data_IF_694106188031
#
_entry.id   IF_694106188031
#
_cell.length_a   1.000
_cell.length_b   1.000
_cell.length_c   1.000
_cell.angle_alpha   90.00
_cell.angle_beta   90.00
_cell.angle_gamma   90.00
#
_symmetry.space_group_name_H-M   'P 1'
#
loop_
_entity.id
_entity.type
_entity.pdbx_description
1 polymer ?
#
# COMPACT_ATOMS: atom_id res chain seq x y z
N UNK A 1 1.61 7.01 66.96
CA UNK A 1 2.88 6.31 66.92
C UNK A 1 2.41 5.95 65.66
N UNK A 2 3.15 6.28 64.28
CA UNK A 2 2.84 5.67 62.84
C UNK A 2 4.55 5.35 62.49
N UNK A 3 4.28 3.96 62.45
CA UNK A 3 5.84 3.64 61.89
C UNK A 3 5.99 3.81 59.89
N UNK A 4 7.34 4.69 60.04
CA UNK A 4 7.35 4.97 59.12
C UNK A 4 9.02 3.75 58.17
N UNK A 5 8.55 3.60 56.78
CA UNK A 5 9.30 2.70 56.28
C UNK A 5 10.15 3.55 54.97
N UNK A 6 11.58 2.36 55.26
CA UNK A 6 12.72 3.27 54.55
C UNK A 6 13.42 1.75 53.57
N UNK A 7 14.07 2.57 52.72
CA UNK A 7 15.41 1.25 51.85
C UNK A 7 16.25 0.29 52.79
N UNK A 8 16.41 1.16 54.16
CA UNK A 8 17.06 0.77 55.32
C UNK A 8 16.21 -0.71 56.03
N UNK A 9 15.18 -0.67 55.51
CA UNK A 9 14.32 -1.36 56.30
C UNK A 9 14.32 -3.06 55.57
N UNK A 10 14.75 -4.13 56.41
CA UNK A 10 14.97 -5.06 55.41
C UNK A 10 13.55 -5.91 55.17
N UNK A 11 12.52 -5.34 55.04
CA UNK A 11 11.32 -5.90 54.47
C UNK A 11 11.29 -6.69 53.17
N UNK A 12 10.93 -7.90 53.48
CA UNK A 12 10.41 -9.02 52.87
C UNK A 12 9.18 -8.87 51.95
N UNK A 13 9.08 -8.67 50.69
CA UNK A 13 7.82 -8.71 49.84
C UNK A 13 7.93 -9.87 48.48
N UNK A 14 6.95 -10.62 48.81
CA UNK A 14 6.37 -11.16 47.88
C UNK A 14 5.14 -10.98 47.08
N UNK A 15 5.52 -10.37 45.59
CA UNK A 15 3.76 -10.05 44.96
C UNK A 15 3.15 -11.17 44.53
N UNK A 16 2.03 -11.05 44.98
CA UNK A 16 0.57 -12.36 44.35
C UNK A 16 1.08 -12.33 42.88
N UNK A 17 0.16 -13.10 42.41
CA UNK A 17 0.01 -13.36 40.89
C UNK A 17 -1.10 -12.24 40.54
N UNK A 18 -1.37 -11.64 39.71
CA UNK A 18 -2.30 -10.31 39.54
C UNK A 18 -1.37 -9.27 38.30
N UNK A 19 -2.19 -8.28 37.92
CA UNK A 19 -1.46 -7.14 37.32
C UNK A 19 -1.06 -6.20 38.52
N UNK A 20 -0.16 -5.41 38.32
CA UNK A 20 0.51 -4.86 39.02
C UNK A 20 1.03 -3.62 38.25
N UNK A 21 0.81 -2.59 39.02
CA UNK A 21 1.05 -0.76 38.47
C UNK A 21 2.84 -0.73 38.63
N UNK A 22 3.07 -0.73 37.74
CA UNK A 22 5.02 0.02 38.01
C UNK A 22 5.19 0.69 38.95
N UNK A 23 4.29 1.68 38.80
CA UNK A 23 4.83 3.42 40.07
C UNK A 23 4.26 2.45 41.44
N UNK A 24 3.62 1.39 41.92
CA UNK A 24 3.59 1.08 42.68
C UNK A 24 4.53 -0.27 43.22
N UNK A 25 5.54 -0.78 42.81
CA UNK A 25 6.27 -1.50 42.43
C UNK A 25 7.62 -0.64 42.77
N UNK A 26 7.46 0.63 42.07
CA UNK A 26 9.06 1.85 42.34
C UNK A 26 9.05 1.74 43.72
N UNK A 27 7.50 2.31 44.25
CA UNK A 27 7.40 2.79 45.75
C UNK A 27 7.47 1.41 46.53
N UNK A 28 7.22 0.45 46.63
CA UNK A 28 7.63 -0.54 47.60
C UNK A 28 9.26 -0.85 47.97
N UNK A 29 10.10 -1.07 46.36
CA UNK A 29 11.02 -0.98 46.32
C UNK A 29 11.97 0.06 47.15
N UNK A 30 11.70 1.49 46.55
CA UNK A 30 12.07 2.50 46.82
C UNK A 30 11.66 2.36 49.10
N UNK A 31 10.84 1.24 49.74
CA UNK A 31 10.27 1.36 50.68
C UNK A 31 10.49 0.53 51.21
N UNK A 32 11.28 -0.72 50.78
CA UNK A 32 12.38 -1.53 51.39
C UNK A 32 13.95 -2.00 50.80
N UNK A 33 14.16 -2.57 51.27
CA UNK A 33 16.28 -2.83 51.31
C UNK A 33 16.39 -4.32 50.77
N UNK A 34 15.46 -5.08 50.99
CA UNK A 34 15.41 -6.46 50.23
C UNK A 34 14.48 -6.53 49.25
N UNK A 35 15.04 -7.27 48.07
CA UNK A 35 14.40 -7.13 46.67
C UNK A 35 13.37 -7.44 46.66
N UNK A 36 12.45 -7.00 45.95
CA UNK A 36 10.61 -7.31 45.67
C UNK A 36 10.92 -8.64 45.17
N UNK A 37 9.81 -9.34 45.48
CA UNK A 37 9.82 -11.00 44.97
C UNK A 37 8.70 -10.76 43.91
N UNK A 38 8.78 -10.39 42.58
CA UNK A 38 7.55 -10.07 41.73
C UNK A 38 7.49 -11.17 40.63
N UNK A 39 8.54 -12.28 40.39
CA UNK A 39 8.28 -13.10 39.32
C UNK A 39 6.80 -13.85 39.48
N UNK A 40 5.80 -13.64 40.73
CA UNK A 40 4.60 -14.32 40.38
C UNK A 40 3.54 -12.90 39.48
N UNK A 41 4.12 -11.91 39.49
CA UNK A 41 2.93 -10.97 38.87
C UNK A 41 2.73 -11.42 37.31
N UNK A 42 1.43 -11.09 36.74
CA UNK A 42 1.32 -11.81 35.40
C UNK A 42 1.18 -10.69 34.61
N UNK A 43 0.84 -9.31 34.91
CA UNK A 43 0.98 -7.94 33.96
C UNK A 43 1.75 -6.78 34.73
N UNK A 44 3.06 -6.41 33.78
CA UNK A 44 2.71 -4.88 34.68
C UNK A 44 2.66 -3.60 33.49
N UNK A 45 1.92 -2.57 34.45
CA UNK A 45 1.41 -1.83 33.65
C UNK A 45 1.76 -0.45 34.39
N UNK A 46 1.84 0.70 33.35
CA UNK A 46 1.97 1.77 33.85
C UNK A 46 2.74 2.83 32.88
N UNK A 47 3.24 4.10 32.92
CA UNK A 47 3.67 4.82 32.03
C UNK A 47 5.28 4.62 31.64
N UNK A 48 5.62 4.61 30.36
CA UNK A 48 6.77 3.99 29.99
C UNK A 48 7.69 3.68 30.79
N UNK A 49 7.90 5.62 31.72
CA UNK A 49 8.99 5.84 32.75
C UNK A 49 9.19 5.00 33.86
N UNK A 50 7.97 4.65 34.07
CA UNK A 50 7.90 4.19 35.66
C UNK A 50 8.01 2.57 35.14
N UNK A 51 7.68 1.81 34.34
CA UNK A 51 8.21 0.40 34.12
C UNK A 51 9.16 0.70 33.50
N UNK A 52 10.18 1.25 32.43
CA UNK A 52 11.03 0.87 32.31
C UNK A 52 11.89 0.87 34.29
N UNK A 53 11.51 1.80 34.92
CA UNK A 53 12.72 2.10 36.10
C UNK A 53 12.19 0.23 36.83
N UNK A 54 11.05 0.29 36.67
CA UNK A 54 10.64 -1.16 37.72
C UNK A 54 11.46 -2.44 36.67
N UNK A 55 11.39 -2.85 35.63
CA UNK A 55 12.61 -3.61 34.86
C UNK A 55 13.74 -3.37 35.04
N UNK A 56 14.23 -2.20 34.85
CA UNK A 56 15.35 -1.87 35.37
C UNK A 56 16.03 -2.11 36.70
N UNK A 57 15.51 -1.93 37.40
CA UNK A 57 15.55 -1.88 39.03
C UNK A 57 16.50 -3.43 39.88
N UNK A 58 17.59 -3.06 39.96
CA UNK A 58 17.87 -4.35 40.74
C UNK A 58 17.55 -4.59 42.17
N UNK A 59 16.45 -3.99 42.83
CA UNK A 59 16.03 -4.37 43.78
C UNK A 59 14.18 -5.02 43.28
N UNK A 60 14.12 -5.35 41.89
CA UNK A 60 13.06 -5.71 41.48
C UNK A 60 13.43 -6.81 41.24
N UNK A 61 13.04 -7.85 41.45
CA UNK A 61 13.03 -9.39 40.75
C UNK A 61 11.83 -9.97 40.20
N UNK A 62 11.67 -9.78 38.49
CA UNK A 62 11.14 -10.19 37.26
C UNK A 62 11.27 -11.50 37.26
N UNK A 63 10.10 -12.60 36.11
CA UNK A 63 10.40 -13.48 35.41
C UNK A 63 11.78 -12.50 34.55
N UNK A 64 11.90 -13.74 33.61
CA UNK A 64 13.31 -14.14 32.79
C UNK A 64 12.95 -14.52 31.51
N UNK A 65 11.96 -15.06 31.25
CA UNK A 65 11.25 -16.18 30.31
C UNK A 65 10.52 -15.32 29.17
N UNK A 66 10.55 -14.25 29.14
CA UNK A 66 9.51 -13.30 28.35
C UNK A 66 8.10 -13.60 28.35
N UNK A 67 7.53 -13.73 29.48
CA UNK A 67 6.29 -14.63 29.84
C UNK A 67 5.44 -13.14 30.29
N UNK A 68 6.23 -11.90 30.79
CA UNK A 68 5.65 -11.00 31.23
C UNK A 68 4.42 -9.95 30.48
N UNK A 69 3.38 -9.96 30.59
CA UNK A 69 2.67 -9.15 29.70
C UNK A 69 3.15 -7.50 30.65
N UNK A 70 3.33 -6.85 29.32
CA UNK A 70 3.61 -5.23 29.64
C UNK A 70 2.65 -4.60 29.01
N UNK A 71 1.47 -3.29 30.27
CA UNK A 71 0.81 -2.54 29.47
C UNK A 71 1.34 -0.70 29.57
N UNK A 72 1.42 -0.75 28.52
CA UNK A 72 2.26 1.02 28.87
C UNK A 72 0.90 2.11 28.52
N UNK A 73 0.89 2.59 29.23
CA UNK A 73 -0.40 3.73 29.52
C UNK A 73 0.31 4.96 28.86
N UNK A 74 -0.48 6.14 28.63
CA UNK A 74 0.10 7.52 28.49
C UNK A 74 0.09 7.83 27.23
N UNK A 75 1.50 8.51 26.80
CA UNK A 75 2.35 8.48 25.60
C UNK A 75 3.86 7.79 25.41
N UNK A 76 3.77 6.73 24.79
CA UNK A 76 4.25 6.16 24.54
C UNK A 76 5.13 5.98 23.10
N UNK A 77 6.21 6.30 23.36
CA UNK A 77 7.21 6.51 22.03
C UNK A 77 7.73 5.20 21.69
N UNK A 78 7.74 4.70 20.03
CA UNK A 78 8.77 3.52 19.09
C UNK A 78 10.03 3.37 20.41
N UNK A 79 10.67 4.27 20.51
CA UNK A 79 12.15 4.45 21.77
C UNK A 79 11.66 3.45 22.91
N UNK A 80 9.93 3.97 23.06
CA UNK A 80 10.19 3.68 24.91
C UNK A 80 9.81 2.13 24.36
N UNK A 81 8.82 1.45 23.93
CA UNK A 81 8.54 -0.06 23.27
C UNK A 81 9.84 -0.51 22.59
N UNK A 82 10.49 -0.31 21.91
CA UNK A 82 12.16 -0.74 21.91
C UNK A 82 12.58 -1.28 23.52
N UNK A 83 12.99 0.04 23.87
CA UNK A 83 13.43 -0.05 25.30
C UNK A 83 12.94 -1.51 26.20
N UNK A 84 11.56 -1.28 26.81
CA UNK A 84 10.76 -2.16 26.98
C UNK A 84 10.57 -3.57 26.45
N UNK A 85 10.50 -3.82 24.92
CA UNK A 85 10.93 -4.98 24.25
C UNK A 85 11.81 -5.90 24.96
N UNK A 86 13.34 -5.04 24.76
CA UNK A 86 14.48 -5.45 24.78
C UNK A 86 14.65 -6.61 26.50
N UNK A 87 13.99 -6.31 27.33
CA UNK A 87 13.79 -6.79 28.63
C UNK A 87 13.62 -7.94 28.77
N UNK A 88 14.39 -8.96 29.43
CA UNK A 88 14.35 -10.30 29.33
C UNK A 88 13.03 -10.89 29.89
N UNK A 89 12.03 -10.03 30.81
CA UNK A 89 10.83 -10.44 31.19
C UNK A 89 9.83 -9.96 30.44
N UNK A 90 9.90 -9.29 29.21
CA UNK A 90 8.87 -8.49 28.75
C UNK A 90 8.27 -9.81 27.55
N UNK A 91 6.92 -10.17 27.54
CA UNK A 91 6.32 -11.09 26.48
C UNK A 91 5.85 -10.20 25.74
N UNK A 92 3.83 -10.32 25.80
CA UNK A 92 3.73 -9.45 24.74
C UNK A 92 3.19 -8.03 25.35
N UNK A 93 3.59 -6.97 24.43
CA UNK A 93 3.65 -5.72 24.90
C UNK A 93 1.57 -5.03 24.51
N UNK A 94 0.88 -4.11 25.66
CA UNK A 94 0.06 -3.40 24.98
C UNK A 94 0.07 -2.25 24.86
N UNK A 95 -0.36 -1.36 23.95
CA UNK A 95 0.09 0.11 23.77
C UNK A 95 -0.10 0.89 22.68
N UNK A 96 -0.22 2.39 22.82
CA UNK A 96 -0.33 2.86 21.46
C UNK A 96 0.93 3.56 21.19
N UNK A 97 1.51 3.50 20.19
CA UNK A 97 2.51 4.13 19.64
C UNK A 97 2.64 5.90 19.30
N UNK A 98 3.17 6.88 19.66
CA UNK A 98 2.42 8.01 19.85
C UNK A 98 3.42 8.41 17.89
N UNK A 99 4.27 7.86 17.15
CA UNK A 99 4.37 8.30 16.37
C UNK A 99 3.84 7.57 15.37
N UNK A 100 3.61 8.89 14.24
CA UNK A 100 3.10 8.25 13.01
C UNK A 100 3.43 8.14 11.63
N UNK A 101 5.00 8.48 11.57
CA UNK A 101 5.49 8.17 10.44
C UNK A 101 5.88 6.81 9.95
N UNK A 102 6.16 6.60 9.06
CA UNK A 102 6.33 5.41 8.67
C UNK A 102 7.57 4.70 9.25
N UNK A 103 8.85 5.73 8.55
CA UNK A 103 10.04 6.18 8.70
C UNK A 103 10.51 5.93 10.32
N UNK A 104 9.65 6.35 11.33
CA UNK A 104 10.43 5.76 12.55
C UNK A 104 9.53 4.75 12.94
N UNK A 105 8.07 4.62 12.71
CA UNK A 105 7.60 3.04 12.89
C UNK A 105 7.97 1.82 12.22
N UNK A 106 8.75 2.04 11.66
CA UNK A 106 9.45 0.70 10.46
C UNK A 106 10.60 -0.05 11.89
N UNK A 107 10.88 0.90 12.43
CA UNK A 107 11.78 0.87 13.81
C UNK A 107 11.68 -0.20 14.70
N UNK A 108 10.45 -0.14 14.85
CA UNK A 108 9.70 -1.53 15.82
C UNK A 108 10.13 -2.72 15.55
N UNK A 109 10.78 -3.09 16.95
CA UNK A 109 11.53 -4.73 16.74
C UNK A 109 10.77 -5.71 17.59
N UNK A 110 9.38 -5.21 17.73
CA UNK A 110 8.25 -6.11 18.38
C UNK A 110 8.05 -6.89 17.43
N UNK A 111 6.68 -8.00 17.15
CA UNK A 111 6.08 -8.81 16.69
C UNK A 111 4.71 -8.68 16.62
N UNK A 112 3.94 -9.28 15.99
CA UNK A 112 2.34 -9.52 15.42
C UNK A 112 1.62 -10.51 16.49
N UNK A 113 2.84 -10.84 17.84
CA UNK A 113 2.06 -10.88 18.82
C UNK A 113 2.09 -10.27 19.90
N UNK A 114 2.47 -8.82 19.74
CA UNK A 114 2.25 -7.77 20.44
C UNK A 114 0.65 -6.67 20.01
N UNK A 115 0.35 -6.35 20.77
CA UNK A 115 -0.81 -5.27 20.60
C UNK A 115 -0.67 -3.95 20.78
N UNK A 116 0.23 -3.40 19.97
CA UNK A 116 0.58 -2.27 19.35
C UNK A 116 -0.99 -1.81 18.49
N UNK A 117 -1.03 -0.13 18.81
CA UNK A 117 -1.87 0.24 18.31
C UNK A 117 -1.27 1.47 17.49
N UNK A 118 -1.41 1.43 15.79
CA UNK A 118 -0.25 2.52 15.30
C UNK A 118 -1.48 3.08 14.25
N UNK A 119 -1.43 4.39 14.29
CA UNK A 119 -2.00 5.74 13.17
C UNK A 119 -0.95 5.96 12.22
N UNK A 120 -1.37 6.39 10.99
CA UNK A 120 -0.40 6.58 9.80
C UNK A 120 -0.97 7.97 9.75
N UNK A 121 0.24 8.54 9.39
CA UNK A 121 0.18 9.94 9.24
C UNK A 121 -0.63 9.96 7.87
N UNK A 122 -1.04 11.14 7.13
CA UNK A 122 -1.52 11.74 5.89
C UNK A 122 0.08 12.16 5.51
N UNK A 123 0.30 11.31 4.60
CA UNK A 123 1.70 11.22 3.54
C UNK A 123 1.14 10.49 2.69
N UNK A 124 2.18 10.28 1.86
CA UNK A 124 2.80 9.13 0.86
C UNK A 124 3.62 7.98 1.45
N UNK A 125 3.01 6.67 1.43
CA UNK A 125 3.58 5.66 2.53
C UNK A 125 4.12 4.34 1.73
N UNK A 126 5.33 3.87 1.23
CA UNK A 126 6.35 2.81 0.99
C UNK A 126 5.06 1.93 1.07
N UNK A 127 4.45 0.94 0.35
CA UNK A 127 3.50 -0.23 0.76
C UNK A 127 4.33 -1.20 1.40
N UNK A 128 6.06 -1.61 1.35
CA UNK A 128 6.70 -2.29 2.68
C UNK A 128 7.08 -1.73 3.44
N UNK A 129 6.80 -0.45 3.76
CA UNK A 129 6.69 -0.08 5.38
C UNK A 129 5.72 -0.56 5.93
N UNK A 130 4.50 -0.10 5.48
CA UNK A 130 3.01 -0.64 5.81
C UNK A 130 3.28 -1.94 6.27
N UNK A 131 3.50 -2.93 5.48
CA UNK A 131 4.02 -4.57 5.45
C UNK A 131 4.61 -4.75 6.62
N UNK A 132 5.48 -3.80 6.75
CA UNK A 132 6.98 -4.24 8.02
C UNK A 132 6.35 -3.47 9.39
N UNK A 133 5.46 -3.00 9.35
CA UNK A 133 4.78 -2.25 10.53
C UNK A 133 3.48 -2.84 11.10
N UNK A 134 2.95 -3.49 9.87
CA UNK A 134 1.71 -4.82 9.71
C UNK A 134 1.99 -5.83 11.18
N UNK A 135 3.77 -6.02 10.70
CA UNK A 135 4.50 -7.52 10.54
C UNK A 135 4.39 -7.07 12.54
N UNK A 136 4.94 -6.01 13.10
CA UNK A 136 5.46 -5.33 14.08
C UNK A 136 4.10 -5.20 15.33
N UNK A 137 2.99 -5.28 14.90
CA UNK A 137 1.83 -4.48 15.77
C UNK A 137 0.89 -5.35 16.11
N UNK A 138 0.49 -6.12 15.53
CA UNK A 138 -0.65 -7.32 16.11
C UNK A 138 -1.60 -6.97 15.90
N UNK A 139 -2.04 -5.49 15.75
CA UNK A 139 -3.24 -4.71 16.02
C UNK A 139 -3.23 -4.22 14.75
N UNK A 140 -4.24 -3.96 13.86
CA UNK A 140 -4.31 -3.83 12.60
C UNK A 140 -3.83 -2.25 12.37
N UNK A 141 -3.12 -2.00 11.47
CA UNK A 141 -2.52 -0.76 11.37
C UNK A 141 -3.57 0.18 10.87
N UNK A 142 -3.48 1.38 11.58
CA UNK A 142 -4.95 2.24 11.11
C UNK A 142 -4.15 3.17 9.76
N UNK A 143 -4.09 3.00 9.08
CA UNK A 143 -3.46 3.70 7.64
C UNK A 143 -4.89 4.50 6.82
N UNK A 144 -6.07 4.69 7.50
CA UNK A 144 -6.93 5.66 7.19
C UNK A 144 -6.57 6.99 6.50
N UNK A 145 -5.53 7.66 7.40
CA UNK A 145 -5.06 9.10 6.72
C UNK A 145 -3.75 8.52 5.91
N UNK A 146 -4.13 7.96 5.12
CA UNK A 146 -2.51 7.68 4.10
C UNK A 146 -3.10 8.45 2.78
N UNK A 147 -2.99 9.22 2.04
CA UNK A 147 -2.85 9.90 1.09
C UNK A 147 -2.47 9.48 -0.43
N UNK A 148 -1.15 8.26 -0.06
CA UNK A 148 -0.85 7.65 -1.71
C UNK A 148 -0.30 6.59 -1.17
N UNK A 149 -0.15 5.58 -1.76
CA UNK A 149 1.06 4.05 -1.94
C UNK A 149 1.71 4.31 -2.74
N UNK A 150 2.87 3.48 -2.49
CA UNK A 150 4.28 3.94 -3.19
C UNK A 150 4.76 2.48 -3.02
N UNK A 151 5.26 1.70 -4.10
CA UNK A 151 6.24 0.99 -4.30
C UNK A 151 7.71 1.42 -4.72
N UNK A 152 8.63 2.33 -3.89
CA UNK A 152 10.04 2.41 -4.04
C UNK A 152 10.77 1.69 -3.77
N UNK A 153 10.60 0.40 -2.70
CA UNK A 153 11.45 -0.92 -2.70
C UNK A 153 11.51 -2.05 -3.60
N UNK A 154 10.60 -2.01 -4.37
CA UNK A 154 10.32 -3.06 -5.65
C UNK A 154 9.99 -4.28 -5.36
N UNK A 155 8.73 -4.26 -4.29
CA UNK A 155 7.94 -5.31 -3.77
C UNK A 155 7.37 -5.94 -4.86
N UNK A 156 6.89 -5.44 -5.93
CA UNK A 156 6.27 -5.93 -7.30
C UNK A 156 4.59 -6.13 -6.62
N UNK A 157 4.08 -5.77 -5.36
CA UNK A 157 2.94 -6.04 -4.84
C UNK A 157 2.38 -5.35 -3.80
N UNK A 158 0.97 -4.44 -4.65
CA UNK A 158 0.41 -3.26 -3.38
C UNK A 158 -0.96 -4.35 -3.74
N UNK A 159 -1.07 -5.02 -2.11
CA UNK A 159 -2.25 -5.32 -2.10
C UNK A 159 -3.22 -4.21 -0.59
N UNK A 160 -4.45 -3.67 -1.27
CA UNK A 160 -4.84 -2.73 -0.37
C UNK A 160 -5.98 -3.51 0.41
N UNK A 161 -6.13 -4.60 0.07
CA UNK A 161 -7.65 -5.69 0.61
C UNK A 161 -6.81 -6.31 1.90
N UNK A 162 -5.07 -6.40 1.67
CA UNK A 162 -4.39 -7.33 2.57
C UNK A 162 -4.95 -7.18 4.41
N UNK A 163 -5.47 -7.97 4.69
CA UNK A 163 -5.75 -8.03 6.53
C UNK A 163 -4.41 -7.29 7.17
N UNK A 164 -4.47 -6.62 7.89
CA UNK A 164 -4.01 -5.98 9.36
C UNK A 164 -3.52 -4.47 8.66
N UNK A 165 -3.67 -4.50 7.73
CA UNK A 165 -4.17 -2.76 7.45
C UNK A 165 -5.31 -1.95 7.22
N UNK A 166 -6.03 -1.10 8.00
CA UNK A 166 -7.14 -0.33 7.41
C UNK A 166 -6.80 0.66 6.72
N UNK A 167 -7.45 0.50 5.36
CA UNK A 167 -7.53 2.09 4.76
C UNK A 167 -8.86 2.69 4.59
N UNK A 168 -8.71 4.05 4.64
CA UNK A 168 -10.19 4.44 4.00
C UNK A 168 -10.76 3.68 2.94
N UNK A 169 -12.21 4.03 3.29
CA UNK A 169 -13.07 3.38 2.32
C UNK A 169 -13.58 4.01 0.76
N UNK A 170 -13.74 5.30 1.31
CA UNK A 170 -14.18 6.27 0.24
C UNK A 170 -13.32 7.40 -0.45
N UNK A 171 -12.08 7.64 0.73
CA UNK A 171 -11.42 8.68 0.08
C UNK A 171 -10.80 8.26 -0.80
N UNK A 172 -10.12 8.73 -2.44
CA UNK A 172 -9.21 8.86 -2.84
C UNK A 172 -7.94 8.35 -2.35
N UNK A 173 -7.41 7.45 -2.96
CA UNK A 173 -5.91 6.83 -3.23
C UNK A 173 -4.87 7.11 -3.89
N UNK A 174 -3.82 7.61 -4.37
CA UNK A 174 -3.30 7.48 -5.24
C UNK A 174 -2.24 6.29 -5.10
N UNK A 175 -1.38 5.57 -6.22
CA UNK A 175 -1.13 4.50 -5.92
C UNK A 175 -0.07 4.55 -7.14
N UNK A 176 0.99 4.15 -6.83
CA UNK A 176 1.90 4.32 -8.25
C UNK A 176 2.90 2.69 -7.32
N UNK A 177 3.33 1.80 -8.55
CA UNK A 177 3.76 0.76 -9.06
C UNK A 177 5.13 1.39 -9.23
N UNK A 178 5.84 2.31 -9.53
CA UNK A 178 7.00 2.57 -9.34
C UNK A 178 7.97 1.36 -10.40
N UNK A 179 8.82 0.82 -10.06
CA UNK A 179 9.76 0.19 -10.87
C UNK A 179 9.26 -1.20 -11.19
N UNK A 180 9.01 -1.90 -12.62
CA UNK A 180 9.34 -3.15 -12.68
C UNK A 180 7.52 -3.64 -12.84
N UNK A 181 7.43 -4.83 -13.36
CA UNK A 181 6.15 -4.89 -13.22
C UNK A 181 5.18 -5.44 -12.24
N UNK A 182 4.42 -4.85 -11.36
CA UNK A 182 3.69 -4.72 -10.19
C UNK A 182 2.24 -5.34 -10.69
N UNK A 183 2.20 -6.66 -9.66
CA UNK A 183 0.36 -6.50 -9.03
C UNK A 183 -0.06 -5.99 -8.06
N UNK A 184 -0.97 -4.94 -8.37
CA UNK A 184 -2.16 -3.88 -7.97
C UNK A 184 -3.41 -4.20 -7.59
N UNK A 185 -3.83 -4.66 -6.43
CA UNK A 185 -5.46 -5.05 -5.86
C UNK A 185 -5.48 -3.82 -5.28
N UNK A 186 -6.88 -3.24 -5.99
CA UNK A 186 -7.23 -2.01 -5.19
C UNK A 186 -8.18 -2.20 -4.19
N UNK A 187 -8.91 -1.31 -3.80
CA UNK A 187 -10.48 -1.09 -2.91
C UNK A 187 -11.56 -0.75 -3.50
N UNK A 188 -12.20 -2.39 -2.78
CA UNK A 188 -13.53 -2.23 -3.19
C UNK A 188 -13.97 -0.73 -3.02
N UNK A 189 -14.84 -0.32 -4.06
CA UNK A 189 -15.27 0.93 -4.14
C UNK A 189 -14.51 2.46 -3.51
N UNK A 190 -13.40 2.27 -3.33
CA UNK A 190 -12.64 3.13 -3.60
C UNK A 190 -12.81 3.66 -4.70
N UNK A 191 -12.25 5.66 -4.59
CA UNK A 191 -11.89 6.17 -5.73
C UNK A 191 -10.26 6.30 -5.92
N UNK A 192 -10.10 5.19 -5.99
CA UNK A 192 -8.47 4.78 -6.29
C UNK A 192 -8.06 5.49 -7.48
N UNK A 193 -6.82 6.08 -7.30
CA UNK A 193 -6.23 6.28 -8.45
C UNK A 193 -4.45 5.60 -8.72
N UNK A 194 -4.46 4.87 -9.80
CA UNK A 194 -3.10 3.89 -10.72
C UNK A 194 -2.57 5.05 -11.51
N UNK A 195 -1.46 5.87 -10.77
CA UNK A 195 -0.54 6.39 -11.68
C UNK A 195 0.80 5.35 -12.46
N UNK A 196 0.23 5.43 -14.19
CA UNK A 196 1.75 4.87 -14.50
C UNK A 196 2.79 6.35 -14.89
N UNK A 197 3.70 6.83 -14.38
CA UNK A 197 5.11 7.72 -14.33
C UNK A 197 5.64 7.60 -15.91
N UNK A 198 5.94 6.70 -16.34
CA UNK A 198 6.24 6.41 -17.75
C UNK A 198 7.01 4.94 -18.15
N UNK A 199 7.70 5.18 -18.91
CA UNK A 199 8.34 3.43 -19.45
C UNK A 199 9.33 2.39 -17.98
N UNK A 200 9.38 3.53 -16.95
CA UNK A 200 10.26 2.58 -15.77
C UNK A 200 9.38 2.33 -15.19
N UNK A 201 7.96 2.14 -15.18
CA UNK A 201 7.29 1.58 -14.48
C UNK A 201 6.47 0.20 -15.05
N UNK A 202 7.03 -0.53 -15.81
CA UNK A 202 7.01 -1.36 -15.75
C UNK A 202 5.69 -1.84 -16.87
N UNK A 203 4.89 -2.99 -16.47
CA UNK A 203 3.61 -3.36 -16.94
C UNK A 203 3.07 -3.79 -15.42
N UNK A 204 1.85 -2.54 -15.01
CA UNK A 204 1.37 -3.22 -14.32
C UNK A 204 -0.13 -3.72 -14.84
N UNK A 205 -0.16 -5.02 -13.47
CA UNK A 205 -1.68 -5.95 -13.54
C UNK A 205 -2.52 -4.78 -12.60
N UNK A 206 -3.76 -4.76 -12.58
CA UNK A 206 -4.83 -4.15 -11.87
C UNK A 206 -5.63 -4.44 -11.65
N UNK A 207 -6.21 -5.23 -10.18
CA UNK A 207 -7.46 -5.83 -10.24
C UNK A 207 -8.24 -5.07 -9.31
N UNK A 208 -9.65 -5.23 -9.30
CA UNK A 208 -10.69 -4.68 -8.92
C UNK A 208 -10.57 -2.96 -9.15
N UNK A 209 -10.19 -2.83 -10.16
CA UNK A 209 -10.48 -1.36 -11.08
C UNK A 209 -12.10 -1.33 -11.25
N UNK A 210 -12.60 -0.51 -10.65
CA UNK A 210 -13.53 -0.18 -11.04
C UNK A 210 -14.17 1.34 -12.21
N UNK A 211 -14.69 0.98 -13.10
CA UNK A 211 -14.91 2.15 -14.28
C UNK A 211 -16.30 3.01 -13.81
N UNK A 212 -16.15 4.15 -14.13
CA UNK A 212 -17.15 5.19 -13.98
C UNK A 212 -17.12 6.26 -12.98
N UNK A 213 -17.99 7.28 -13.47
CA UNK A 213 -17.85 8.40 -12.52
C UNK A 213 -17.61 8.25 -11.20
N UNK A 214 -16.77 8.89 -10.27
CA UNK A 214 -16.44 8.36 -8.96
C UNK A 214 -15.62 7.11 -8.72
N UNK A 215 -15.62 5.96 -9.73
CA UNK A 215 -14.79 5.22 -9.31
C UNK A 215 -13.21 5.70 -9.34
N UNK A 216 -12.46 4.25 -9.64
CA UNK A 216 -11.15 4.55 -10.06
C UNK A 216 -10.62 5.10 -11.30
N UNK A 217 -9.48 5.46 -11.14
CA UNK A 217 -8.80 6.24 -12.09
C UNK A 217 -7.82 5.36 -12.60
N UNK A 218 -7.24 5.53 -14.01
CA UNK A 218 -5.40 5.40 -14.08
C UNK A 218 -5.07 6.67 -14.68
N UNK A 219 -3.95 7.32 -14.25
CA UNK A 219 -3.63 8.42 -14.36
C UNK A 219 -2.16 7.90 -15.30
N UNK A 220 -2.27 8.30 -16.47
CA UNK A 220 -1.32 8.27 -17.54
C UNK A 220 -0.60 9.56 -17.65
N UNK A 221 0.04 9.87 -17.12
CA UNK A 221 1.14 11.14 -17.09
C UNK A 221 1.74 11.07 -17.71
N UNK A 222 2.17 10.35 -19.18
CA UNK A 222 2.70 11.02 -20.01
C UNK A 222 1.69 12.16 -21.30
N UNK A 223 1.94 13.23 -22.02
CA UNK A 223 1.25 13.62 -23.20
C UNK A 223 1.01 12.90 -24.38
N UNK A 224 0.00 12.70 -24.64
CA UNK A 224 -0.09 12.11 -26.00
C UNK A 224 -0.32 12.97 -27.29
N UNK A 225 0.71 13.07 -27.92
CA UNK A 225 0.98 13.73 -28.87
C UNK A 225 0.45 13.58 -30.17
N UNK A 226 -0.63 14.22 -30.98
CA UNK A 226 -0.95 14.19 -32.22
C UNK A 226 -0.62 15.38 -33.50
N UNK A 227 0.87 14.89 -33.51
CA UNK A 227 1.48 15.11 -35.05
C UNK A 227 1.72 16.44 -34.70
N UNK A 228 0.93 17.43 -33.85
CA UNK A 228 0.57 18.97 -34.66
C UNK A 228 0.89 19.74 -33.20
N UNK A 229 1.24 21.07 -33.61
CA UNK A 229 2.15 21.76 -32.51
C UNK A 229 0.86 22.19 -31.82
N UNK A 230 0.49 22.24 -30.32
CA UNK A 230 -0.18 22.70 -29.31
C UNK A 230 -1.58 22.73 -29.43
N UNK A 231 -2.39 22.09 -28.83
CA UNK A 231 -3.46 22.87 -27.96
C UNK A 231 -3.41 21.39 -26.66
N UNK A 232 -3.05 21.86 -25.26
CA UNK A 232 -3.46 20.94 -24.06
C UNK A 232 -4.96 20.63 -23.46
N UNK A 233 -5.47 19.59 -24.12
CA UNK A 233 -6.87 19.61 -23.85
C UNK A 233 -6.94 18.19 -23.01
N UNK A 234 -7.18 18.42 -22.22
CA UNK A 234 -7.74 17.00 -21.21
C UNK A 234 -8.45 16.16 -21.66
N UNK A 235 -8.66 14.56 -21.27
CA UNK A 235 -8.76 13.77 -22.65
C UNK A 235 -10.27 13.78 -22.46
N UNK A 236 -11.13 13.67 -23.49
CA UNK A 236 -12.63 12.88 -23.12
C UNK A 236 -12.65 12.90 -25.63
N UNK A 237 -12.84 11.82 -25.33
CA UNK A 237 -14.20 11.02 -25.71
C UNK A 237 -14.22 9.57 -25.19
N UNK A 238 -15.18 9.10 -24.21
CA UNK A 238 -15.80 7.32 -24.52
C UNK A 238 -17.43 7.56 -24.73
N UNK A 239 -17.32 7.53 -25.65
CA UNK A 239 -18.39 6.56 -26.59
C UNK A 239 -17.46 5.43 -27.57
N UNK A 240 -17.81 4.04 -27.58
CA UNK A 240 -16.70 3.60 -28.61
C UNK A 240 -16.89 4.28 -29.73
N UNK A 241 -15.99 5.03 -30.39
CA UNK A 241 -15.41 4.92 -31.77
C UNK A 241 -15.73 3.41 -32.06
N UNK A 242 -17.16 3.16 -32.33
CA UNK A 242 -17.19 2.38 -33.31
C UNK A 242 -15.94 2.38 -34.24
N UNK A 243 -15.33 2.55 -34.65
CA UNK A 243 -14.34 2.60 -35.73
C UNK A 243 -15.35 2.27 -37.09
N UNK A 244 -16.07 2.98 -37.64
CA UNK A 244 -17.38 2.46 -38.46
C UNK A 244 -16.56 3.08 -39.42
N UNK A 245 -15.07 2.30 -39.97
CA UNK A 245 -14.31 2.22 -41.24
C UNK A 245 -13.85 3.35 -41.45
N UNK A 246 -12.51 4.12 -41.32
CA UNK A 246 -11.54 5.03 -41.93
C UNK A 246 -11.77 6.18 -40.73
N UNK A 247 -11.83 6.02 -39.88
CA UNK A 247 -11.85 7.72 -38.75
C UNK A 247 -10.40 7.77 -38.30
N UNK A 248 -9.74 8.90 -38.90
CA UNK A 248 -9.05 9.95 -38.54
C UNK A 248 -8.77 10.74 -37.24
N UNK A 249 -7.26 10.00 -36.38
CA UNK A 249 -7.22 10.96 -34.81
C UNK A 249 -7.24 12.02 -35.32
N UNK A 250 -8.56 12.70 -34.95
CA UNK A 250 -8.37 14.72 -35.35
C UNK A 250 -7.66 15.07 -34.23
N UNK A 251 -7.79 14.76 -32.95
CA UNK A 251 -7.60 15.32 -31.89
C UNK A 251 -6.03 14.52 -30.97
N UNK A 252 -5.67 15.44 -30.10
CA UNK A 252 -4.45 14.72 -29.23
C UNK A 252 -5.54 13.88 -28.39
N UNK A 253 -4.78 13.14 -27.00
CA UNK A 253 -5.27 12.70 -25.87
C UNK A 253 -6.59 11.91 -26.00
N UNK A 254 -7.05 10.55 -27.00
CA UNK A 254 -7.60 10.08 -27.36
C UNK A 254 -7.24 8.80 -26.71
N UNK A 255 -8.41 7.98 -26.88
CA UNK A 255 -8.35 6.40 -26.00
C UNK A 255 -9.16 5.76 -27.14
N UNK A 256 -8.54 4.94 -28.10
CA UNK A 256 -9.07 3.69 -28.81
C UNK A 256 -9.49 2.23 -28.05
N UNK A 257 -10.69 2.79 -27.82
CA UNK A 257 -11.26 0.80 -27.40
C UNK A 257 -11.99 0.35 -28.55
N UNK A 258 -11.19 -0.59 -28.73
CA UNK A 258 -11.81 -2.03 -29.37
C UNK A 258 -12.34 -3.10 -29.08
N UNK A 259 -13.71 -3.37 -29.50
CA UNK A 259 -14.84 -4.13 -29.03
C UNK A 259 -15.56 -5.17 -30.06
N UNK A 260 -14.93 -5.16 -31.34
CA UNK A 260 -15.52 -5.88 -31.89
C UNK A 260 -15.07 -7.20 -32.22
N UNK A 261 -15.54 -8.84 -32.86
CA UNK A 261 -15.56 -9.75 -32.71
C UNK A 261 -13.84 -10.18 -33.81
N UNK A 262 -13.87 -9.26 -34.46
CA UNK A 262 -12.45 -9.23 -35.11
C UNK A 262 -10.97 -8.40 -34.58
N UNK A 263 -11.21 -7.90 -33.41
CA UNK A 263 -10.44 -7.17 -32.87
C UNK A 263 -9.88 -7.48 -31.29
N UNK A 264 -10.54 -8.59 -30.75
CA UNK A 264 -10.34 -9.68 -29.40
C UNK A 264 -9.22 -10.25 -29.52
N UNK A 265 -8.37 -9.94 -28.87
CA UNK A 265 -6.64 -10.69 -28.28
C UNK A 265 -6.97 -12.16 -28.19
N UNK A 266 -6.00 -13.25 -28.40
CA UNK A 266 -6.18 -14.75 -27.90
C UNK A 266 -6.37 -14.56 -26.87
N UNK A 267 -7.38 -15.51 -26.26
CA UNK A 267 -7.71 -15.57 -25.26
C UNK A 267 -7.01 -16.48 -23.67
N UNK A 268 -6.62 -15.68 -22.98
CA UNK A 268 -5.54 -15.98 -22.08
C UNK A 268 -3.83 -15.46 -22.07
N UNK A 269 -4.32 -14.31 -22.71
CA UNK A 269 -3.44 -13.29 -23.23
C UNK A 269 -2.61 -12.90 -21.68
N UNK A 270 -1.42 -12.68 -21.76
CA UNK A 270 -0.26 -12.23 -20.46
C UNK A 270 0.27 -11.17 -20.90
N UNK A 271 1.01 -10.88 -20.13
CA UNK A 271 2.05 -9.26 -20.26
C UNK A 271 3.26 -9.58 -21.63
N UNK A 272 3.63 -11.53 -21.63
CA UNK A 272 4.96 -11.14 -22.17
C UNK A 272 4.09 -11.71 -23.32
N UNK A 273 3.15 -12.04 -23.54
CA UNK A 273 2.33 -12.29 -24.86
C UNK A 273 1.04 -11.31 -25.77
N UNK A 274 0.85 -9.77 -24.67
CA UNK A 274 0.06 -9.36 -25.03
C UNK A 274 0.02 -8.52 -26.60
N UNK A 275 1.35 -8.38 -26.54
CA UNK A 275 2.37 -7.01 -27.62
C UNK A 275 1.54 -8.33 -29.35
N UNK A 276 1.91 -9.54 -29.10
CA UNK A 276 2.16 -10.42 -29.88
C UNK A 276 0.30 -10.70 -30.36
N UNK A 277 -0.24 -10.62 -29.67
CA UNK A 277 -1.52 -10.99 -29.70
C UNK A 277 -2.31 -9.73 -30.06
N UNK A 278 -2.18 -8.31 -29.51
CA UNK A 278 -2.60 -7.35 -29.85
C UNK A 278 -2.24 -6.93 -31.59
N UNK A 279 -0.87 -7.04 -32.29
CA UNK A 279 -0.73 -6.92 -33.46
C UNK A 279 -1.85 -7.88 -34.48
N UNK A 280 -1.66 -8.68 -33.47
CA UNK A 280 -2.65 -9.98 -34.29
C UNK A 280 -3.88 -9.51 -34.24
N UNK A 281 -4.53 -8.85 -33.62
CA UNK A 281 -6.09 -8.22 -33.38
C UNK A 281 -6.16 -7.06 -34.27
N UNK A 282 -5.08 -6.18 -34.26
CA UNK A 282 -5.48 -5.03 -35.06
C UNK A 282 -5.28 -5.28 -36.83
N UNK A 283 -4.59 -6.54 -37.11
CA UNK A 283 -4.08 -6.38 -38.25
C UNK A 283 -5.27 -7.29 -38.96
N UNK A 284 -6.18 -8.00 -37.86
CA UNK A 284 -6.75 -9.50 -38.44
C UNK A 284 -8.40 -8.61 -38.81
N UNK A 285 -8.45 -7.65 -39.29
CA UNK A 285 -9.50 -6.18 -39.21
C UNK A 285 -9.55 -5.06 -40.14
N UNK A 286 -10.40 -4.55 -40.43
CA UNK A 286 -10.44 -3.65 -41.52
C UNK A 286 -9.97 -2.02 -39.97
N UNK A 287 -10.56 -2.59 -39.05
CA UNK A 287 -10.94 -1.22 -38.19
C UNK A 287 -9.87 -0.29 -37.22
N UNK A 288 -8.45 -0.84 -37.77
CA UNK A 288 -7.43 0.07 -37.48
C UNK A 288 -6.26 0.20 -38.27
N UNK A 289 -6.36 1.38 -39.28
CA UNK A 289 -5.84 1.15 -40.53
C UNK A 289 -4.62 2.62 -39.87
N UNK A 290 -3.46 2.12 -39.70
CA UNK A 290 -1.89 3.13 -39.43
C UNK A 290 -1.69 3.55 -40.50
N UNK A 291 -2.64 3.60 -41.73
CA UNK A 291 -2.28 5.01 -42.99
C UNK A 291 -2.97 6.67 -42.17
N UNK A 292 -3.52 5.95 -41.29
CA UNK A 292 -4.03 7.27 -40.66
C UNK A 292 -3.80 7.69 -39.60
N UNK A 293 -2.78 7.33 -38.73
CA UNK A 293 -2.14 7.90 -37.80
C UNK A 293 -0.46 8.29 -38.79
N UNK A 294 -0.23 9.86 -38.46
CA UNK A 294 0.61 10.42 -38.98
C UNK A 294 2.06 10.43 -38.40
N UNK A 295 3.16 10.04 -38.26
CA UNK A 295 4.76 9.96 -37.93
C UNK A 295 4.35 10.91 -36.36
N UNK A 296 5.12 10.18 -35.28
CA UNK A 296 5.25 10.46 -34.16
C UNK A 296 4.02 11.07 -33.74
N UNK A 297 2.62 10.47 -33.85
CA UNK A 297 1.63 10.39 -33.09
C UNK A 297 1.75 9.14 -32.15
N UNK A 298 1.49 9.73 -30.82
CA UNK A 298 1.33 8.94 -29.42
C UNK A 298 -0.27 8.93 -29.31
N UNK A 299 -0.53 7.60 -29.17
CA UNK A 299 -1.94 7.12 -29.01
C UNK A 299 -2.19 6.30 -27.52
N UNK A 300 -3.30 5.95 -26.86
CA UNK A 300 -3.82 4.77 -25.89
C UNK A 300 -4.31 3.80 -26.75
N UNK A 301 -4.24 2.91 -26.73
CA UNK A 301 -4.94 1.77 -27.40
C UNK A 301 -5.64 0.76 -26.18
N UNK A 302 -6.53 0.74 -26.63
CA UNK A 302 -7.11 -0.62 -24.99
C UNK A 302 -8.03 -1.89 -25.94
N UNK A 303 -7.29 -3.02 -25.81
CA UNK A 303 -8.13 -4.19 -26.44
C UNK A 303 -7.82 -5.28 -25.09
N UNK A 304 -8.99 -5.84 -25.53
CA UNK A 304 -9.28 -7.27 -24.76
C UNK A 304 -9.42 -8.60 -25.20
N UNK A 305 -9.09 -9.77 -24.18
CA UNK A 305 -9.08 -11.20 -24.33
C UNK A 305 -10.14 -11.86 -24.14
N UNK A 306 -11.09 -11.28 -24.00
CA UNK A 306 -12.59 -12.11 -23.07
C UNK A 306 -12.52 -12.26 -21.88
N UNK A 307 -11.42 -11.63 -21.20
CA UNK A 307 -11.38 -11.68 -19.26
C UNK A 307 -10.72 -10.40 -19.22
N UNK A 308 -9.48 -10.22 -19.58
CA UNK A 308 -8.93 -8.79 -19.20
C UNK A 308 -9.20 -7.97 -20.20
N UNK A 309 -8.58 -6.39 -19.66
CA UNK A 309 -8.54 -5.25 -20.80
C UNK A 309 -7.16 -4.93 -20.60
N UNK A 310 -5.97 -4.81 -21.50
CA UNK A 310 -5.00 -4.71 -22.10
C UNK A 310 -4.48 -2.93 -22.67
N UNK A 311 -4.15 -2.11 -21.85
CA UNK A 311 -3.64 -0.81 -22.44
C UNK A 311 -2.24 -0.93 -22.99
N UNK A 312 -2.52 -0.26 -24.14
CA UNK A 312 -1.09 -0.07 -24.96
C UNK A 312 -0.81 1.11 -25.29
N UNK A 313 0.41 1.91 -24.68
CA UNK A 313 0.81 3.25 -25.68
C UNK A 313 1.20 2.64 -26.98
N UNK A 314 0.67 3.33 -28.03
CA UNK A 314 1.12 3.10 -29.26
C UNK A 314 2.30 4.41 -29.96
N UNK A 315 2.93 4.50 -30.59
CA UNK A 315 3.45 5.21 -31.20
C UNK A 315 3.95 4.83 -32.46
N UNK A 316 3.53 5.73 -33.45
CA UNK A 316 3.78 5.74 -35.03
C UNK A 316 5.08 5.80 -35.22
N UNK A 317 5.62 4.64 -35.48
CA UNK A 317 7.30 4.85 -36.40
C UNK A 317 6.83 5.23 -37.63
N UNK A 318 8.54 5.51 -38.20
CA UNK A 318 8.67 6.25 -39.78
C UNK A 318 8.25 5.47 -40.98
N UNK A 319 7.66 3.92 -40.18
CA UNK A 319 7.37 3.41 -41.71
C UNK A 319 5.52 3.22 -41.64
N UNK A 320 4.87 4.05 -42.48
CA UNK A 320 3.59 4.69 -42.89
C UNK A 320 3.39 3.18 -43.13
N UNK A 321 1.70 2.82 -42.57
CA UNK A 321 0.81 2.03 -43.34
C UNK A 321 1.12 0.03 -42.72
N UNK A 322 1.94 -0.24 -41.64
CA UNK A 322 1.90 -1.30 -40.82
C UNK A 322 2.14 -0.76 -39.13
N UNK A 323 1.12 -1.69 -38.71
CA UNK A 323 0.75 -2.08 -37.24
C UNK A 323 1.95 -2.69 -36.63
N UNK A 324 3.29 -2.45 -36.03
CA UNK A 324 4.37 -3.32 -35.62
C UNK A 324 4.17 -3.77 -34.01
N UNK A 325 4.51 -4.89 -33.81
CA UNK A 325 5.16 -4.86 -32.42
C UNK A 325 6.13 -3.82 -31.89
N UNK A 326 6.69 -3.23 -32.88
CA UNK A 326 7.88 -2.25 -32.15
C UNK A 326 7.04 -0.97 -31.75
N UNK A 327 5.82 -0.45 -32.53
CA UNK A 327 4.95 0.53 -32.19
C UNK A 327 4.10 0.55 -31.27
N UNK A 328 4.38 -0.47 -30.17
CA UNK A 328 3.58 -0.74 -29.40
C UNK A 328 4.08 -1.16 -27.75
N UNK A 329 3.96 0.12 -27.25
CA UNK A 329 4.54 -0.79 -25.32
C UNK A 329 3.07 -0.91 -24.50
N UNK A 330 2.93 -2.36 -24.00
CA UNK A 330 1.88 -2.69 -22.82
C UNK A 330 2.57 -1.72 -21.99
N UNK A 331 1.42 -1.30 -21.31
CA UNK A 331 2.02 -0.42 -19.73
C UNK A 331 0.78 -0.62 -18.95
N UNK A 332 -0.32 -1.80 -18.82
CA UNK A 332 -1.21 -1.90 -18.00
C UNK A 332 -1.87 -3.27 -18.58
N UNK A 333 -2.44 -3.91 -17.64
CA UNK A 333 -3.58 -5.00 -17.39
C UNK A 333 -4.62 -4.76 -16.59
N UNK A 334 -5.73 -4.41 -16.78
CA UNK A 334 -6.78 -4.75 -15.75
C UNK A 334 -7.48 -6.04 -15.86
N UNK A 335 -7.12 -6.95 -15.02
CA UNK A 335 -7.46 -7.97 -14.67
C UNK A 335 -9.05 -8.27 -14.66
N UNK A 336 -9.66 -9.10 -15.30
CA UNK A 336 -11.42 -9.55 -15.13
C UNK A 336 -12.28 -8.27 -15.79
N UNK A 337 -11.28 -7.20 -15.93
CA UNK A 337 -12.23 -6.36 -16.84
C UNK A 337 -12.42 -6.06 -18.17
N UNK A 338 -13.29 -5.77 -18.91
CA UNK A 338 -13.89 -5.74 -20.12
C UNK A 338 -13.68 -4.59 -20.35
N UNK A 339 -13.15 -4.25 -21.84
CA UNK A 339 -13.26 -2.76 -22.69
C UNK A 339 -14.58 -2.06 -22.40
N UNK A 340 -15.57 -3.25 -22.39
CA UNK A 340 -17.10 -2.39 -22.98
C UNK A 340 -17.16 -1.84 -21.28
N UNK A 341 -16.78 -2.22 -19.93
CA UNK A 341 -16.77 -1.23 -18.80
C UNK A 341 -16.68 -0.51 -19.03
N UNK A 342 -15.43 0.52 -19.65
CA UNK A 342 -14.88 1.43 -19.97
C UNK A 342 -15.66 2.90 -20.03
N UNK A 343 -15.31 4.01 -19.48
CA UNK A 343 -16.23 5.13 -19.08
C UNK A 343 -15.22 6.80 -19.31
N UNK A 344 -15.97 7.30 -19.90
CA UNK A 344 -15.18 8.51 -20.10
C UNK A 344 -14.63 9.43 -18.73
N UNK A 345 -13.39 9.29 -18.49
CA UNK A 345 -12.63 10.03 -17.79
C UNK A 345 -12.12 8.79 -16.82
N UNK A 346 -11.88 7.60 -16.75
CA UNK A 346 -11.27 7.09 -16.20
C UNK A 346 -9.98 6.28 -16.24
N UNK A 347 -9.61 7.03 -17.78
CA UNK A 347 -8.17 7.45 -17.79
C UNK A 347 -8.15 8.19 -17.84
N UNK A 348 -6.99 9.55 -17.22
CA UNK A 348 -6.48 10.81 -17.17
C UNK A 348 -5.39 11.66 -17.69
#
# INVERSE_FOLDING_TARGET
>A
MTLTTANTDMITVTMAAASTTAANLNTIDAATGVAVGATAITELTGAAADVKTALGSAGITTVVDSSLAVGLTGSTSVADIILVQADSATGVITTAATETDAATLVTLTTANTDMITVTMAAASTDIADLNTINLATGVAVDATAVTAITDTTNVNTIDLTAAGITYHATNALTITGGAGDDNITLRAGGADTVVHAGAADGVDTITDFAFGVGADLFDFTTNLLNGGTAATSTLVAVAPMVVVNDGTASANDVIYTFSGAGDVMAGGSSAATAVANAVTALTSGTDFSSANIAQSDSLLLMLNDGTNSFLFHYVADATFGTTSAADLTLIGIFNGVQTAAIATGDII
#
